data_IF_588880832604
#
_entry.id   IF_588880832604
#
_cell.length_a   1.000
_cell.length_b   1.000
_cell.length_c   1.000
_cell.angle_alpha   90.00
_cell.angle_beta   90.00
_cell.angle_gamma   90.00
#
_symmetry.space_group_name_H-M   'P 1'
#
loop_
_entity.id
_entity.type
_entity.pdbx_description
1 polymer ?
#
# COMPACT_ATOMS: atom_id res chain seq x y z
N UNK A 1 4.31 13.06 1.37
CA UNK A 1 4.80 11.89 0.44
C UNK A 1 3.51 11.00 -0.05
N UNK A 2 3.88 10.64 -1.25
CA UNK A 2 2.60 9.80 -1.84
C UNK A 2 2.88 8.10 -2.16
N UNK A 3 2.76 7.80 -1.44
CA UNK A 3 3.18 6.22 -2.20
C UNK A 3 1.93 5.44 -3.32
N UNK A 4 2.68 4.25 -4.35
CA UNK A 4 2.67 4.14 -5.00
C UNK A 4 3.11 2.68 -4.85
N UNK A 5 1.83 1.56 -4.98
CA UNK A 5 2.70 0.21 -5.33
C UNK A 5 2.37 -0.45 -6.53
N UNK A 6 3.38 -0.68 -7.14
CA UNK A 6 2.49 -1.27 -8.71
C UNK A 6 2.97 -2.53 -7.93
N UNK A 7 2.02 -3.68 -9.08
CA UNK A 7 2.20 -4.67 -8.71
C UNK A 7 1.10 -5.56 -9.81
N UNK A 8 1.88 -6.91 -10.81
CA UNK A 8 1.04 -8.07 -11.58
C UNK A 8 0.51 -8.83 -10.76
N UNK A 9 -0.68 -8.49 -10.22
CA UNK A 9 -1.29 -9.48 -9.35
C UNK A 9 -1.55 -10.92 -9.02
N UNK A 10 -1.44 -11.45 -11.19
CA UNK A 10 -1.78 -12.62 -11.64
C UNK A 10 -3.09 -13.11 -10.84
N UNK A 11 -4.21 -12.60 -11.18
CA UNK A 11 -5.54 -12.53 -10.64
C UNK A 11 -5.40 -12.22 -9.07
N UNK A 12 -6.65 -10.95 -9.35
CA UNK A 12 -6.95 -9.81 -8.12
C UNK A 12 -7.75 -10.79 -6.78
N UNK A 13 -8.03 -12.06 -7.49
CA UNK A 13 -9.30 -12.79 -6.04
C UNK A 13 -8.21 -13.74 -5.46
N UNK A 14 -7.36 -14.60 -6.22
CA UNK A 14 -6.21 -15.48 -5.92
C UNK A 14 -5.46 -14.92 -4.89
N UNK A 15 -4.85 -13.42 -5.28
CA UNK A 15 -3.25 -13.02 -4.55
C UNK A 15 -4.11 -11.77 -3.84
N UNK A 16 -5.47 -11.68 -3.46
CA UNK A 16 -6.21 -10.43 -2.74
C UNK A 16 -5.83 -10.62 -1.03
N UNK A 17 -5.62 -11.82 -0.29
CA UNK A 17 -4.86 -12.14 0.99
C UNK A 17 -3.91 -11.35 0.91
N UNK A 18 -2.86 -11.37 -0.24
CA UNK A 18 -1.37 -11.19 -0.18
C UNK A 18 -1.17 -9.33 -0.43
N UNK A 19 -1.92 -9.13 -1.14
CA UNK A 19 -2.54 -7.58 -1.45
C UNK A 19 -3.41 -6.34 0.14
N UNK A 20 -4.19 -7.31 0.38
CA UNK A 20 -4.72 -6.22 2.08
C UNK A 20 -2.78 -6.56 3.06
N UNK A 21 -2.47 -7.55 3.02
CA UNK A 21 -1.11 -7.59 3.46
C UNK A 21 0.04 -6.49 2.66
N UNK A 22 0.53 -6.67 1.61
CA UNK A 22 1.03 -5.05 1.21
C UNK A 22 0.11 -3.60 1.54
N UNK A 23 -1.20 -3.68 1.46
CA UNK A 23 -1.60 -2.35 2.01
C UNK A 23 -1.52 -1.98 3.35
N UNK A 24 -1.34 -3.27 4.13
CA UNK A 24 -1.37 -3.10 5.92
C UNK A 24 0.39 -2.90 6.06
N UNK A 25 1.16 -3.54 5.52
CA UNK A 25 2.93 -3.22 5.70
C UNK A 25 3.14 -1.90 5.40
N UNK A 26 2.77 -1.20 3.75
CA UNK A 26 3.61 -0.28 2.96
C UNK A 26 2.32 1.06 3.76
N UNK A 27 0.97 0.77 3.27
CA UNK A 27 0.15 1.93 3.96
C UNK A 27 0.25 2.57 2.23
N UNK A 28 0.13 2.49 0.94
CA UNK A 28 0.15 2.87 -0.31
C UNK A 28 -1.07 3.93 -0.62
N UNK A 29 -0.45 5.24 -0.93
CA UNK A 29 -1.75 6.03 -1.54
C UNK A 29 -2.40 5.50 -2.71
N UNK A 30 -1.98 4.92 -3.30
CA UNK A 30 -2.43 4.44 -5.12
C UNK A 30 -1.62 3.02 -5.05
N UNK A 31 -2.51 1.92 -5.78
CA UNK A 31 -2.22 0.96 -6.29
C UNK A 31 -2.26 0.58 -7.30
N UNK A 32 -1.43 0.27 -8.49
CA UNK A 32 -1.86 -0.14 -9.36
C UNK A 32 -1.27 -1.68 -10.18
N UNK A 33 -2.32 -2.30 -10.77
CA UNK A 33 -2.38 -3.61 -10.58
C UNK A 33 -2.08 -4.15 -11.80
N UNK A 34 -1.83 -5.31 -12.48
CA UNK A 34 -1.73 -5.08 -14.03
C UNK A 34 -2.31 -7.37 -13.53
N UNK A 35 -2.64 -7.44 -14.85
CA UNK A 35 -3.47 -9.04 -14.91
C UNK A 35 -4.73 -9.26 -13.90
N UNK A 36 -5.68 -8.33 -13.42
CA UNK A 36 -6.62 -8.65 -12.33
C UNK A 36 -7.68 -9.42 -12.61
N UNK A 37 -7.41 -10.38 -13.72
CA UNK A 37 -8.43 -11.31 -14.42
C UNK A 37 -9.63 -11.24 -14.08
N UNK A 38 -10.36 -10.13 -14.02
CA UNK A 38 -11.67 -9.61 -14.05
C UNK A 38 -12.16 -9.53 -15.92
N UNK A 39 -13.07 -10.22 -16.13
CA UNK A 39 -13.73 -9.73 -16.99
C UNK A 39 -14.12 -8.39 -17.48
N UNK A 40 -14.34 -7.73 -19.05
CA UNK A 40 -15.05 -7.08 -19.02
C UNK A 40 -15.99 -6.73 -18.82
N UNK A 41 -16.19 -4.78 -18.12
CA UNK A 41 -16.97 -4.47 -17.37
C UNK A 41 -17.57 -5.14 -15.73
N UNK A 42 -16.80 -6.14 -15.94
CA UNK A 42 -16.87 -6.72 -14.06
C UNK A 42 -16.07 -5.48 -13.45
N UNK A 43 -16.58 -5.18 -12.07
CA UNK A 43 -15.71 -4.59 -10.62
C UNK A 43 -15.78 -5.78 -9.97
N UNK A 44 -14.52 -5.67 -9.15
CA UNK A 44 -14.45 -6.81 -7.70
C UNK A 44 -14.30 -5.98 -6.62
N UNK A 45 -14.29 -6.46 -5.74
CA UNK A 45 -14.76 -5.86 -4.26
C UNK A 45 -13.12 -5.02 -4.21
N UNK A 46 -13.52 -3.93 -4.18
CA UNK A 46 -12.35 -2.79 -3.48
C UNK A 46 -12.52 -2.59 -2.43
N UNK A 47 -11.16 -3.06 -1.64
CA UNK A 47 -11.23 -2.30 -0.02
C UNK A 47 -11.47 -0.79 0.35
N UNK A 48 -12.30 -0.89 1.41
CA UNK A 48 -12.90 0.19 1.66
C UNK A 48 -12.27 2.10 1.99
N UNK A 49 -10.78 1.58 2.16
CA UNK A 49 -10.79 2.63 2.24
C UNK A 49 -10.05 3.53 0.94
N UNK A 50 -10.13 2.23 -0.09
CA UNK A 50 -9.59 2.92 -1.78
C UNK A 50 -10.92 2.93 -2.74
N UNK A 51 -11.21 3.86 -3.46
CA UNK A 51 -11.55 3.58 -4.60
C UNK A 51 -10.81 2.84 -6.04
N UNK A 52 -11.95 1.82 -6.66
CA UNK A 52 -10.80 1.25 -7.47
C UNK A 52 -11.54 1.13 -8.79
N UNK A 53 -10.90 1.67 -9.62
CA UNK A 53 -10.85 1.39 -11.32
C UNK A 53 -10.38 0.43 -11.76
N UNK A 54 -11.23 -0.43 -12.29
CA UNK A 54 -10.83 -1.78 -13.43
C UNK A 54 -10.86 -1.85 -14.70
N UNK A 55 -10.13 -1.86 -15.15
CA UNK A 55 -10.57 -1.54 -16.55
C UNK A 55 -10.19 -3.20 -17.30
N UNK A 56 -11.04 -4.00 -18.27
CA UNK A 56 -10.52 -4.98 -19.66
C UNK A 56 -10.63 -4.81 -20.80
N UNK A 57 -9.76 -4.99 -21.65
CA UNK A 57 -10.66 -4.74 -23.28
C UNK A 57 -11.33 -5.51 -23.52
N UNK A 58 -12.71 -5.24 -24.50
CA UNK A 58 -13.93 -5.80 -24.58
C UNK A 58 -13.10 -7.25 -25.40
N UNK A 59 -12.40 -7.04 -26.39
CA UNK A 59 -11.79 -8.79 -26.62
C UNK A 59 -10.89 -9.16 -26.31
N UNK A 60 -10.53 -9.08 -24.86
CA UNK A 60 -10.47 -10.17 -24.26
C UNK A 60 -11.26 -11.12 -23.51
N UNK A 61 -10.79 -12.12 -24.67
CA UNK A 61 -11.52 -13.22 -24.49
C UNK A 61 -11.16 -14.61 -23.25
N UNK A 62 -10.09 -14.11 -22.92
CA UNK A 62 -9.36 -14.40 -21.82
C UNK A 62 -9.54 -13.56 -20.44
N UNK A 63 -9.91 -14.56 -18.99
CA UNK A 63 -10.02 -13.44 -17.74
C UNK A 63 -8.08 -13.67 -17.62
N UNK A 64 -7.66 -13.55 -18.87
CA UNK A 64 -5.96 -13.51 -18.32
C UNK A 64 -5.17 -12.05 -18.40
N UNK A 65 -6.22 -11.11 -18.48
CA UNK A 65 -6.09 -9.69 -18.41
C UNK A 65 -6.53 -8.81 -17.44
N UNK A 66 -6.56 -7.64 -18.02
CA UNK A 66 -6.69 -6.57 -16.96
C UNK A 66 -6.25 -5.40 -16.34
N UNK A 67 -6.61 -4.40 -16.02
CA UNK A 67 -5.95 -3.98 -15.11
C UNK A 67 -6.61 -2.82 -14.36
N UNK A 68 -5.41 -2.54 -12.90
CA UNK A 68 -6.80 -1.95 -11.60
C UNK A 68 -6.08 -0.42 -11.33
N UNK A 69 -6.64 0.79 -11.15
CA UNK A 69 -6.23 1.75 -10.03
C UNK A 69 -6.46 1.61 -8.82
N UNK A 70 -6.45 1.29 -7.59
CA UNK A 70 -6.81 1.67 -6.50
C UNK A 70 -6.01 3.05 -5.68
N UNK A 71 -7.25 3.90 -5.07
CA UNK A 71 -6.86 5.11 -4.84
C UNK A 71 -7.01 5.65 -3.82
N UNK A 72 -6.63 5.81 -2.74
CA UNK A 72 -6.76 5.92 -1.30
C UNK A 72 -8.31 7.22 -1.46
N UNK A 73 -9.23 7.03 -0.48
CA UNK A 73 -10.54 7.95 -0.65
C UNK A 73 -10.10 9.21 0.14
N UNK A 74 -9.20 9.36 0.64
CA UNK A 74 -8.16 11.16 1.07
C UNK A 74 -8.31 11.45 0.08
N UNK A 75 -7.82 11.07 -0.88
CA UNK A 75 -6.25 11.71 -1.94
C UNK A 75 -7.91 11.99 -3.02
N UNK A 76 -7.83 13.41 -3.22
CA UNK A 76 -8.56 13.88 -4.58
C UNK A 76 -8.22 13.55 -5.78
N UNK A 77 -8.84 13.19 -6.74
CA UNK A 77 -8.15 12.23 -7.78
C UNK A 77 -9.82 12.69 -8.74
N UNK A 78 -9.32 12.51 -9.90
CA UNK A 78 -10.07 12.34 -11.08
C UNK A 78 -10.19 11.19 -12.48
N UNK A 79 -10.77 10.39 -13.12
CA UNK A 79 -10.36 10.12 -14.36
C UNK A 79 -9.95 10.50 -15.47
N UNK A 80 -8.77 10.00 -16.26
CA UNK A 80 -8.41 10.53 -17.32
C UNK A 80 -9.03 9.96 -18.37
N UNK A 81 -9.43 10.40 -19.71
CA UNK A 81 -9.71 9.90 -20.55
C UNK A 81 -8.63 9.05 -21.61
N UNK A 82 -8.11 8.03 -21.92
CA UNK A 82 -7.25 7.65 -22.75
C UNK A 82 -7.77 6.81 -23.87
N UNK A 83 -7.33 7.81 -25.10
CA UNK A 83 -7.95 6.86 -26.35
C UNK A 83 -7.86 5.31 -26.65
N UNK A 84 -8.86 5.14 -27.40
CA UNK A 84 -9.01 3.44 -27.66
C UNK A 84 -7.53 3.15 -27.66
N UNK A 85 -7.86 1.98 -27.55
CA UNK A 85 -5.55 1.57 -27.27
C UNK A 85 -5.40 0.17 -27.37
N UNK A 86 -4.97 -0.44 -27.86
CA UNK A 86 -4.86 -1.73 -27.72
C UNK A 86 -3.70 -2.02 -26.56
N UNK A 87 -3.59 -1.10 -25.37
CA UNK A 87 -3.42 -1.49 -24.32
C UNK A 87 -4.94 -1.74 -23.09
N UNK A 88 -5.08 -2.66 -22.36
CA UNK A 88 -5.54 -2.57 -21.24
C UNK A 88 -5.31 -1.36 -20.27
N UNK A 89 -5.25 -0.42 -20.09
CA UNK A 89 -4.66 0.96 -19.51
C UNK A 89 -5.89 1.62 -18.89
N UNK A 90 -5.32 2.36 -18.03
CA UNK A 90 -6.65 3.30 -16.81
C UNK A 90 -5.27 4.33 -16.68
N UNK A 91 -5.84 6.03 -16.47
CA UNK A 91 -4.93 6.95 -16.18
C UNK A 91 -5.83 7.70 -15.24
N UNK A 92 -5.50 8.24 -14.14
CA UNK A 92 -6.02 9.36 -13.19
C UNK A 92 -5.71 10.65 -12.95
N UNK A 93 -5.67 12.06 -12.59
CA UNK A 93 -5.29 13.01 -12.23
C UNK A 93 -5.18 12.94 -10.65
N UNK A 94 -4.52 13.06 -10.18
CA UNK A 94 -3.94 13.46 -7.99
C UNK A 94 -3.99 14.58 -8.28
N UNK A 95 -4.34 15.72 -6.85
CA UNK A 95 -4.01 16.89 -6.47
C UNK A 95 -3.30 16.62 -5.35
N UNK A 96 -2.34 16.62 -5.26
CA UNK A 96 -0.98 16.43 -4.54
C UNK A 96 0.27 17.82 -4.87
N UNK A 97 0.32 18.74 -3.81
CA UNK A 97 0.43 19.84 -3.79
C UNK A 97 0.36 20.25 -5.33
N UNK A 98 0.48 19.99 -6.46
CA UNK A 98 0.19 19.79 -8.11
C UNK A 98 -0.41 18.78 -8.41
N UNK A 99 -0.66 18.57 -9.58
CA UNK A 99 -1.68 17.50 -10.64
C UNK A 99 -0.33 17.00 -10.87
N UNK A 100 -0.55 15.45 -10.79
CA UNK A 100 -0.04 14.72 -11.11
C UNK A 100 -0.91 13.63 -11.89
N UNK A 101 -0.47 13.38 -13.08
CA UNK A 101 -1.19 12.10 -13.88
C UNK A 101 -0.51 10.77 -13.43
N UNK A 102 -1.31 9.46 -13.26
CA UNK A 102 -0.75 8.29 -12.63
C UNK A 102 -1.03 7.06 -13.78
N UNK A 103 -1.04 6.78 -14.67
CA UNK A 103 -0.96 5.92 -15.68
C UNK A 103 -1.02 4.13 -15.34
N UNK A 104 -1.44 3.67 -15.23
CA UNK A 104 -0.99 1.63 -15.57
C UNK A 104 -1.61 1.56 -16.77
N UNK A 105 -0.87 0.60 -17.32
CA UNK A 105 -1.25 0.10 -18.25
C UNK A 105 -0.62 -1.87 -18.67
N UNK A 106 -1.01 -2.08 -19.40
CA UNK A 106 -0.84 -3.58 -19.13
C UNK A 106 -0.36 -4.03 -21.55
N UNK A 107 0.60 -4.93 -21.53
CA UNK A 107 0.87 -5.35 -22.64
C UNK A 107 0.91 -7.00 -22.62
N UNK A 108 0.38 -7.51 -23.10
CA UNK A 108 0.54 -8.96 -23.06
C UNK A 108 2.01 -9.38 -23.66
N UNK A 109 2.33 -10.76 -23.45
CA UNK A 109 3.90 -10.78 -24.66
C UNK A 109 3.46 -11.54 -25.98
N UNK A 110 2.35 -11.37 -26.35
CA UNK A 110 2.20 -11.62 -28.12
C UNK A 110 1.87 -10.60 -28.75
N UNK A 111 1.44 -9.06 -27.94
CA UNK A 111 1.04 -8.21 -28.70
C UNK A 111 1.81 -7.13 -29.19
N UNK A 112 2.27 -6.85 -30.17
CA UNK A 112 3.38 -6.26 -30.61
C UNK A 112 2.79 -4.74 -30.77
N UNK A 113 3.66 -3.43 -30.46
CA UNK A 113 3.46 -1.95 -30.15
C UNK A 113 4.20 -1.11 -30.86
N UNK A 114 4.05 -0.04 -31.89
CA UNK A 114 4.63 0.82 -31.87
C UNK A 114 5.19 2.05 -30.96
N UNK A 115 6.36 2.43 -30.89
CA UNK A 115 7.16 4.00 -30.41
C UNK A 115 5.48 4.91 -30.41
N UNK A 116 4.77 4.86 -31.25
CA UNK A 116 3.62 6.02 -31.49
C UNK A 116 2.44 5.42 -30.46
N UNK A 117 2.24 4.10 -30.72
CA UNK A 117 1.17 3.61 -29.83
C UNK A 117 1.33 3.50 -28.05
N UNK A 118 2.68 3.72 -27.81
CA UNK A 118 3.15 3.18 -26.64
C UNK A 118 2.78 4.66 -26.09
N UNK A 119 3.44 5.86 -26.84
CA UNK A 119 3.48 7.24 -26.02
C UNK A 119 1.90 7.75 -25.92
N UNK A 120 1.00 7.21 -27.15
CA UNK A 120 -0.29 7.51 -27.08
C UNK A 120 -1.15 7.30 -25.28
N UNK A 121 -0.54 5.91 -24.88
CA UNK A 121 -0.37 5.74 -23.53
C UNK A 121 -0.35 7.30 -22.44
N UNK A 122 0.58 8.12 -22.44
CA UNK A 122 0.37 9.21 -22.09
C UNK A 122 -0.54 10.44 -22.15
N UNK A 123 -1.29 10.38 -21.74
CA UNK A 123 -2.57 11.35 -22.26
C UNK A 123 -1.96 13.01 -22.45
N UNK A 124 -2.65 13.38 -23.48
CA UNK A 124 -2.06 14.88 -24.24
C UNK A 124 -2.20 16.41 -22.99
N UNK A 125 -1.27 16.64 -22.51
CA UNK A 125 -0.89 17.67 -21.16
C UNK A 125 -0.77 17.24 -19.81
N UNK A 126 -0.51 15.72 -20.03
CA UNK A 126 -0.45 15.04 -18.52
C UNK A 126 1.24 15.06 -18.38
N UNK A 127 1.24 16.62 -17.51
CA UNK A 127 2.74 16.72 -17.00
C UNK A 127 2.58 17.44 -15.58
N UNK A 128 3.15 17.20 -14.83
CA UNK A 128 4.07 15.73 -14.45
C UNK A 128 3.08 14.38 -14.55
N UNK A 129 3.93 12.94 -14.86
CA UNK A 129 3.05 12.05 -15.20
C UNK A 129 3.77 11.00 -14.42
N UNK A 130 3.79 9.55 -13.81
CA UNK A 130 3.87 8.65 -13.75
C UNK A 130 3.27 7.25 -14.67
N UNK A 131 3.95 6.66 -15.70
CA UNK A 131 3.75 5.55 -16.41
C UNK A 131 3.97 4.32 -15.56
N UNK A 132 3.50 3.35 -15.08
CA UNK A 132 3.79 1.82 -14.65
C UNK A 132 2.64 0.88 -15.16
N UNK A 133 3.37 -0.27 -15.30
CA UNK A 133 3.09 -1.32 -15.72
C UNK A 133 3.77 -2.28 -16.47
N UNK A 134 3.02 -3.69 -16.58
CA UNK A 134 3.97 -4.96 -17.16
C UNK A 134 3.96 -4.72 -18.40
N UNK A 135 4.95 -4.56 -19.44
CA UNK A 135 4.75 -4.39 -20.81
C UNK A 135 5.39 -5.32 -21.70
N UNK A 136 5.81 -6.61 -20.86
CA UNK A 136 6.58 -7.84 -21.79
C UNK A 136 7.84 -7.15 -22.55
N UNK A 137 8.54 -6.18 -22.12
CA UNK A 137 9.60 -5.25 -23.05
C UNK A 137 10.78 -5.50 -22.09
N UNK A 138 11.69 -5.88 -23.10
CA UNK A 138 13.31 -6.38 -22.71
C UNK A 138 14.10 -5.07 -23.48
N UNK A 139 15.10 -4.39 -22.41
CA UNK A 139 15.74 -3.56 -22.38
C UNK A 139 16.93 -3.51 -21.87
N UNK A 140 18.32 -3.31 -21.61
CA UNK A 140 19.08 -2.48 -20.96
C UNK A 140 18.71 -1.47 -20.06
N UNK A 141 18.18 -0.60 -20.56
CA UNK A 141 17.87 0.67 -20.16
C UNK A 141 16.99 0.38 -18.47
N UNK A 142 16.66 -1.19 -18.55
CA UNK A 142 16.12 -1.56 -17.39
C UNK A 142 15.91 -2.84 -16.87
N UNK A 143 17.72 -3.09 -17.31
CA UNK A 143 18.03 -4.53 -16.67
C UNK A 143 18.18 -5.52 -17.26
N UNK A 144 17.69 -5.76 -18.41
CA UNK A 144 17.35 -6.80 -19.17
C UNK A 144 18.69 -7.27 -19.83
N UNK A 145 19.00 -8.70 -20.44
CA UNK A 145 20.60 -9.04 -21.11
C UNK A 145 20.43 -7.81 -22.37
N UNK A 146 19.31 -7.80 -23.30
CA UNK A 146 18.94 -7.68 -24.37
C UNK A 146 17.65 -6.90 -24.75
N UNK A 147 17.56 -5.94 -26.16
CA UNK A 147 15.86 -5.05 -26.41
C UNK A 147 15.50 -6.47 -26.91
N UNK A 148 14.14 -6.59 -27.05
CA UNK A 148 13.38 -7.25 -28.03
C UNK A 148 12.85 -5.92 -28.76
N UNK A 149 11.91 -6.54 -29.66
CA UNK A 149 11.13 -5.49 -30.14
C UNK A 149 10.08 -4.78 -29.52
N UNK A 150 9.40 -4.94 -28.38
CA UNK A 150 8.84 -3.71 -27.77
C UNK A 150 10.01 -2.84 -26.72
N UNK A 151 10.53 -3.54 -26.43
CA UNK A 151 11.64 -3.12 -25.76
C UNK A 151 12.49 -1.45 -26.94
N UNK A 152 12.81 -2.01 -27.90
CA UNK A 152 13.00 -1.03 -29.01
C UNK A 152 12.21 0.09 -29.08
N UNK A 153 11.07 -0.21 -29.22
CA UNK A 153 9.47 0.72 -29.38
C UNK A 153 9.67 1.68 -28.00
N UNK A 154 10.21 1.13 -26.84
CA UNK A 154 10.16 1.96 -25.78
C UNK A 154 10.98 3.03 -25.38
N UNK A 155 12.24 2.00 -26.18
CA UNK A 155 13.52 3.57 -25.83
C UNK A 155 13.66 4.17 -27.16
N UNK A 156 13.16 3.86 -27.96
CA UNK A 156 12.44 5.05 -29.13
C UNK A 156 11.83 6.19 -28.78
N UNK A 157 10.87 6.17 -27.92
CA UNK A 157 9.61 6.50 -27.25
C UNK A 157 10.55 7.19 -25.94
N UNK A 158 11.18 7.07 -25.09
CA UNK A 158 12.12 7.41 -24.11
C UNK A 158 13.37 8.70 -24.65
N UNK A 159 13.59 8.46 -25.85
CA UNK A 159 14.19 9.20 -26.34
C UNK A 159 13.75 10.41 -27.40
N UNK A 160 12.59 10.15 -27.65
CA UNK A 160 11.65 11.18 -28.31
C UNK A 160 10.77 11.88 -27.60
N UNK A 161 10.95 11.75 -25.65
CA UNK A 161 10.21 12.31 -25.00
C UNK A 161 10.83 12.58 -24.02
N UNK A 162 10.44 13.20 -22.74
CA UNK A 162 11.22 14.01 -21.80
C UNK A 162 11.43 13.31 -20.65
N UNK A 163 11.05 12.15 -20.92
CA UNK A 163 10.87 10.77 -19.64
C UNK A 163 11.86 9.69 -19.45
N UNK A 164 11.90 9.61 -18.03
CA UNK A 164 12.58 8.63 -17.47
C UNK A 164 12.35 7.56 -16.35
N UNK A 165 13.45 6.46 -17.03
CA UNK A 165 13.35 4.78 -16.07
C UNK A 165 13.34 5.11 -14.90
N UNK A 166 12.47 5.13 -14.21
CA UNK A 166 13.14 4.61 -12.84
C UNK A 166 13.56 3.52 -12.06
N UNK A 167 13.98 2.23 -12.99
CA UNK A 167 14.05 0.80 -12.50
C UNK A 167 15.44 1.38 -12.63
N UNK A 168 16.13 0.48 -11.67
CA UNK A 168 17.69 0.43 -11.34
C UNK A 168 17.79 -0.78 -11.60
N UNK A 169 17.64 -1.80 -12.39
CA UNK A 169 18.09 -2.98 -13.19
C UNK A 169 17.87 -4.78 -11.97
N UNK A 170 17.26 -3.66 -10.59
CA UNK A 170 16.02 -5.35 -10.02
C UNK A 170 15.52 -5.88 -10.72
N UNK A 171 15.64 -7.24 -10.94
CA UNK A 171 14.58 -8.09 -11.36
C UNK A 171 12.62 -8.16 -10.72
N UNK A 172 12.28 -7.68 -11.33
CA UNK A 172 10.64 -7.33 -11.64
C UNK A 172 9.74 -9.09 -11.63
N UNK A 173 10.20 -9.96 -12.23
CA UNK A 173 9.78 -11.16 -12.62
C UNK A 173 10.59 -11.99 -12.53
N UNK A 174 9.68 -13.25 -11.90
CA UNK A 174 9.91 -14.73 -12.02
C UNK A 174 9.71 -15.82 -12.50
N UNK A 175 10.09 -15.69 -14.11
CA UNK A 175 9.70 -16.57 -15.47
C UNK A 175 9.62 -17.95 -14.72
N UNK A 176 9.07 -18.73 -15.41
CA UNK A 176 7.78 -20.21 -15.49
C UNK A 176 9.70 -20.86 -15.72
N UNK A 177 10.50 -20.64 -16.12
CA UNK A 177 11.80 -21.28 -17.02
C UNK A 177 12.77 -20.70 -15.40
N UNK A 178 11.98 -20.33 -14.44
CA UNK A 178 13.09 -20.43 -13.42
C UNK A 178 14.33 -19.40 -13.27
N UNK A 179 13.79 -17.89 -14.23
CA UNK A 179 14.79 -17.13 -14.38
C UNK A 179 14.31 -15.82 -13.87
N UNK A 180 15.09 -14.79 -13.49
CA UNK A 180 14.50 -13.94 -13.19
C UNK A 180 14.76 -12.45 -14.60
N UNK A 181 13.45 -11.88 -14.40
CA UNK A 181 13.54 -10.77 -15.79
C UNK A 181 12.57 -9.20 -15.16
N UNK A 182 13.39 -8.94 -16.04
CA UNK A 182 12.89 -6.57 -16.09
C UNK A 182 11.82 -6.64 -16.84
N UNK A 183 10.50 -6.94 -16.49
CA UNK A 183 9.46 -6.57 -17.30
C UNK A 183 8.34 -5.73 -17.06
N UNK A 184 8.35 -5.46 -15.73
CA UNK A 184 7.36 -4.29 -15.12
C UNK A 184 7.77 -3.09 -15.40
N UNK A 185 8.17 -1.90 -15.88
CA UNK A 185 8.37 -0.68 -16.02
C UNK A 185 7.84 0.31 -14.74
N UNK A 186 8.60 1.44 -14.42
CA UNK A 186 7.89 2.78 -13.59
C UNK A 186 8.75 3.79 -14.65
N UNK A 187 7.99 4.41 -15.26
CA UNK A 187 8.64 5.63 -15.80
C UNK A 187 7.52 6.79 -15.39
N UNK A 188 8.75 8.19 -15.29
CA UNK A 188 8.01 8.98 -15.27
C UNK A 188 8.79 10.78 -16.43
N UNK A 189 7.92 11.99 -16.11
CA UNK A 189 8.22 12.43 -16.67
C UNK A 189 9.86 13.23 -15.87
N UNK A 190 10.82 13.96 -16.60
CA UNK A 190 11.98 14.20 -15.81
C UNK A 190 11.94 15.50 -14.95
N UNK A 191 10.79 15.89 -15.13
CA UNK A 191 10.57 17.30 -13.88
C UNK A 191 10.51 16.31 -12.30
N UNK A 192 9.64 14.87 -12.20
CA UNK A 192 9.13 14.69 -11.11
C UNK A 192 10.53 13.04 -10.75
N UNK A 193 11.68 12.85 -11.70
CA UNK A 193 12.50 11.55 -12.10
C UNK A 193 13.19 12.36 -9.98
N UNK A 194 13.78 13.53 -9.62
CA UNK A 194 14.15 13.56 -8.77
C UNK A 194 13.48 13.47 -7.40
N UNK A 195 12.36 13.61 -7.49
CA UNK A 195 11.51 13.12 -6.35
C UNK A 195 11.24 11.84 -5.93
N UNK A 196 11.25 10.79 -6.68
CA UNK A 196 11.24 9.59 -6.54
C UNK A 196 11.89 8.85 -6.36
N UNK A 197 11.86 8.06 -5.12
CA UNK A 197 12.43 6.80 -4.98
C UNK A 197 11.67 5.77 -5.10
N UNK A 198 12.47 4.89 -5.87
CA UNK A 198 12.00 3.75 -6.40
C UNK A 198 12.80 2.25 -5.81
N UNK A 199 11.86 1.32 -5.60
CA UNK A 199 12.72 0.01 -4.88
C UNK A 199 11.33 -1.51 -5.14
N UNK A 200 12.21 -2.18 -5.57
CA UNK A 200 11.38 -3.38 -5.77
C UNK A 200 11.76 -4.13 -4.49
N UNK A 201 10.08 -4.75 -4.14
CA UNK A 201 9.87 -5.71 -2.64
C UNK A 201 10.66 -6.94 -3.32
N UNK A 202 11.45 -7.83 -2.29
CA UNK A 202 11.97 -9.08 -2.22
C UNK A 202 11.24 -10.19 -2.04
N UNK A 203 9.93 -10.03 -1.95
CA UNK A 203 8.55 -11.02 -1.66
C UNK A 203 7.92 -11.14 -2.86
N UNK A 204 7.69 -12.28 -3.67
CA UNK A 204 6.47 -12.34 -4.80
C UNK A 204 5.38 -11.67 -4.04
N UNK A 205 4.97 -12.23 -3.56
CA UNK A 205 3.42 -12.14 -2.54
C UNK A 205 2.55 -12.78 -2.81
N UNK A 206 2.91 -14.12 -3.48
CA UNK A 206 1.74 -14.94 -3.85
C UNK A 206 1.51 -14.50 -5.73
N UNK A 207 2.51 -13.96 -6.34
CA UNK A 207 2.47 -13.71 -7.59
C UNK A 207 3.88 -14.40 -8.42
N UNK A 208 4.30 -14.48 -9.38
CA UNK A 208 5.58 -14.38 -9.94
C UNK A 208 6.06 -13.41 -10.72
N UNK A 209 5.30 -12.19 -10.06
CA UNK A 209 6.18 -10.61 -10.25
C UNK A 209 6.28 -10.01 -8.39
N UNK A 210 7.32 -9.49 -8.43
CA UNK A 210 7.38 -9.05 -7.45
C UNK A 210 7.42 -7.21 -7.16
N UNK A 211 6.20 -7.25 -6.51
CA UNK A 211 5.25 -5.69 -5.79
C UNK A 211 6.42 -4.29 -6.24
N UNK A 212 6.30 -3.27 -7.03
CA UNK A 212 7.31 -2.36 -6.78
C UNK A 212 7.03 -0.61 -6.26
N UNK A 213 8.07 -0.65 -5.46
CA UNK A 213 7.16 0.87 -4.17
C UNK A 213 8.03 2.10 -5.02
N UNK A 214 6.91 2.73 -5.03
CA UNK A 214 7.53 4.53 -5.86
C UNK A 214 6.91 5.07 -4.80
N UNK A 215 8.41 6.35 -3.86
CA UNK A 215 7.46 7.33 -3.14
C UNK A 215 7.75 8.29 -3.90
N UNK A 216 7.07 9.55 -3.70
CA UNK A 216 6.68 10.61 -4.31
C UNK A 216 7.03 11.38 -3.58
N UNK A 217 8.11 12.29 -3.49
CA UNK A 217 8.37 13.44 -2.43
C UNK A 217 7.65 14.68 -2.58
N UNK A 218 6.77 15.04 -1.91
CA UNK A 218 5.94 15.98 -2.27
C UNK A 218 6.25 16.96 -1.19
N UNK A 219 6.62 18.36 -1.69
CA UNK A 219 6.71 19.63 -0.61
C UNK A 219 6.26 20.17 0.63
N UNK A 220 5.72 19.36 0.48
CA UNK A 220 4.21 19.62 1.68
C UNK A 220 5.45 19.51 3.07
N UNK A 221 6.15 20.07 4.17
CA UNK A 221 6.24 19.01 5.41
C UNK A 221 4.82 18.37 6.07
N UNK A 222 5.01 17.41 5.68
CA UNK A 222 4.25 16.57 6.98
C UNK A 222 4.19 16.80 8.04
N UNK A 223 3.37 17.92 8.67
CA UNK A 223 3.34 17.96 10.06
C UNK A 223 2.33 16.06 10.01
N UNK A 224 2.99 15.33 10.20
CA UNK A 224 3.17 13.95 11.14
C UNK A 224 3.07 15.12 12.60
N UNK A 225 2.25 15.14 12.92
CA UNK A 225 2.35 15.34 14.29
C UNK A 225 2.92 13.86 15.24
N UNK A 226 3.80 13.74 15.51
CA UNK A 226 4.71 12.88 15.51
C UNK A 226 4.00 12.84 16.80
N UNK A 227 2.97 11.35 17.35
CA UNK A 227 2.48 11.27 18.37
C UNK A 227 2.90 12.04 20.08
N UNK A 228 2.53 12.88 20.24
CA UNK A 228 3.51 13.04 21.29
C UNK A 228 3.60 12.31 22.34
N UNK A 229 4.98 11.89 22.79
CA UNK A 229 5.01 10.76 23.73
C UNK A 229 4.42 11.35 24.39
N UNK A 230 3.51 10.48 25.08
CA UNK A 230 3.31 10.99 26.94
C UNK A 230 3.62 9.52 27.86
N UNK A 231 3.54 10.83 28.92
CA UNK A 231 3.73 9.28 30.19
C UNK A 231 2.55 8.15 30.40
N UNK A 232 2.87 7.41 30.46
CA UNK A 232 1.79 6.26 30.95
C UNK A 232 1.67 6.23 32.55
N UNK A 233 0.70 7.16 32.99
CA UNK A 233 0.15 7.47 34.18
C UNK A 233 -0.43 6.09 35.00
N UNK A 234 -1.07 5.24 34.11
CA UNK A 234 -1.73 3.99 34.60
C UNK A 234 -0.81 3.06 35.09
N UNK A 235 0.77 3.61 34.46
CA UNK A 235 1.93 2.04 34.70
C UNK A 235 2.66 3.09 35.10
N UNK A 236 2.58 3.95 36.13
CA UNK A 236 3.34 4.90 36.53
C UNK A 236 3.83 3.95 38.33
N UNK A 237 5.52 3.95 37.98
CA UNK A 237 5.37 3.64 39.78
C UNK A 237 5.83 5.13 40.42
N UNK A 238 4.58 5.18 41.56
CA UNK A 238 4.18 6.41 41.71
C UNK A 238 5.08 6.37 42.79
N UNK A 239 5.63 5.31 43.85
CA UNK A 239 6.37 5.37 45.01
C UNK A 239 7.76 5.93 44.24
N UNK A 240 8.69 5.34 43.20
CA UNK A 240 9.47 5.85 42.28
C UNK A 240 9.59 7.06 42.32
N UNK A 241 8.49 7.89 41.69
CA UNK A 241 8.12 9.49 41.31
C UNK A 241 8.55 9.95 42.71
N UNK A 242 7.62 9.78 43.95
CA UNK A 242 7.66 10.14 44.55
C UNK A 242 9.18 10.14 45.48
N UNK A 243 9.72 9.64 45.75
CA UNK A 243 11.14 9.19 46.01
C UNK A 243 11.96 10.56 45.65
N UNK A 244 11.92 10.24 43.90
CA UNK A 244 12.76 10.72 43.11
C UNK A 244 12.60 12.40 43.17
N UNK A 245 11.10 12.53 43.55
CA UNK A 245 11.26 14.33 43.97
C UNK A 245 11.47 14.73 45.05
N UNK A 246 11.36 13.93 45.86
CA UNK A 246 12.23 14.55 47.39
C UNK A 246 13.81 14.43 47.24
N UNK A 247 14.29 13.23 46.87
CA UNK A 247 15.34 13.28 46.43
C UNK A 247 16.01 15.04 45.59
N UNK A 248 15.55 14.86 44.17
CA UNK A 248 16.53 16.06 43.46
C UNK A 248 15.63 17.37 44.03
N UNK A 249 14.35 17.65 44.92
CA UNK A 249 14.45 18.73 45.54
C UNK A 249 15.71 19.01 46.58
N UNK A 250 16.37 18.11 47.14
CA UNK A 250 17.41 18.47 47.94
C UNK A 250 18.94 19.47 47.36
N UNK A 251 18.93 18.60 45.38
CA UNK A 251 20.15 19.58 45.66
C UNK A 251 19.83 20.67 44.86
N UNK A 252 18.68 21.46 44.78
CA UNK A 252 18.46 23.22 44.04
C UNK A 252 18.12 23.72 45.47
N UNK A 253 18.88 24.98 45.66
CA UNK A 253 18.94 25.61 46.57
C UNK A 253 17.72 26.64 46.23
N UNK A 254 17.23 27.34 47.24
CA UNK A 254 16.02 28.02 47.09
C UNK A 254 16.28 29.49 46.54
N UNK A 255 15.78 29.64 45.84
CA UNK A 255 15.08 31.16 45.00
C UNK A 255 14.49 32.03 45.88
N UNK A 256 14.42 33.42 45.50
CA UNK A 256 13.70 34.28 45.47
C UNK A 256 12.81 35.28 44.96
N UNK A 257 13.60 34.22 43.29
CA UNK A 257 12.61 35.11 42.32
C UNK A 257 11.53 33.73 41.74
N UNK A 258 9.97 33.94 42.06
CA UNK A 258 9.08 33.27 41.62
C UNK A 258 9.05 32.38 40.31
N UNK A 259 9.50 33.18 39.17
CA UNK A 259 9.68 32.61 37.96
C UNK A 259 10.95 31.46 38.30
N UNK A 260 12.13 32.00 38.96
CA UNK A 260 13.06 30.98 38.98
C UNK A 260 12.51 29.45 39.90
N UNK A 261 11.88 29.75 40.68
CA UNK A 261 10.94 28.18 41.55
C UNK A 261 9.96 27.60 41.05
N UNK A 262 8.89 28.82 39.94
CA UNK A 262 7.89 27.65 39.03
C UNK A 262 8.65 26.91 37.99
N UNK A 263 9.98 27.47 37.31
CA UNK A 263 10.98 26.69 36.73
C UNK A 263 11.19 25.38 37.31
N UNK A 264 11.62 25.94 38.71
CA UNK A 264 12.61 24.49 39.47
C UNK A 264 11.28 23.61 39.87
N UNK A 265 10.73 23.51 40.47
CA UNK A 265 9.37 22.64 40.52
C UNK A 265 9.33 21.87 39.01
N UNK A 266 8.99 23.01 38.38
CA UNK A 266 8.53 22.05 36.66
C UNK A 266 9.77 21.01 36.14
N UNK A 267 11.38 21.97 36.63
CA UNK A 267 12.45 20.49 36.51
C UNK A 267 12.21 19.11 37.31
N UNK A 268 11.77 19.83 38.71
CA UNK A 268 12.30 18.38 39.80
C UNK A 268 10.90 17.10 39.00
N UNK A 269 9.55 17.94 38.52
CA UNK A 269 8.17 17.06 38.50
C UNK A 269 8.63 16.47 36.99
N UNK A 270 9.20 16.95 35.97
CA UNK A 270 9.70 16.20 34.92
C UNK A 270 10.73 15.38 35.26
N UNK A 271 11.75 15.69 35.79
CA UNK A 271 13.26 14.57 36.01
C UNK A 271 12.41 13.24 36.45
N UNK A 272 11.72 13.52 37.60
CA UNK A 272 10.72 12.26 38.55
C UNK A 272 9.97 11.57 37.16
N UNK A 273 9.15 12.63 36.81
CA UNK A 273 8.37 11.45 35.62
C UNK A 273 9.34 10.76 34.92
N UNK A 274 10.22 11.57 34.36
CA UNK A 274 11.37 10.29 32.92
C UNK A 274 11.61 9.24 33.52
N UNK A 275 12.32 9.19 35.13
CA UNK A 275 12.49 8.54 36.15
C UNK A 275 11.75 7.10 36.36
N UNK A 276 10.82 7.49 36.42
CA UNK A 276 9.31 6.55 37.49
C UNK A 276 8.11 6.57 36.36
N UNK A 277 8.14 6.25 35.04
CA UNK A 277 6.84 6.95 34.41
C UNK A 277 7.45 6.03 32.77
N UNK A 278 7.02 5.11 32.61
CA UNK A 278 6.83 4.48 31.17
C UNK A 278 6.37 5.30 30.19
N UNK A 279 7.04 5.87 29.06
CA UNK A 279 6.69 6.62 28.03
C UNK A 279 5.92 6.09 27.11
N UNK A 280 4.92 6.52 26.27
CA UNK A 280 4.53 5.94 25.20
C UNK A 280 5.10 5.95 24.02
N UNK A 281 5.09 5.03 22.89
CA UNK A 281 5.77 4.84 21.66
C UNK A 281 5.41 6.50 21.15
N UNK A 282 6.28 6.40 19.77
CA UNK A 282 6.44 7.60 19.14
C UNK A 282 6.09 6.71 17.82
N UNK A 283 6.28 5.35 17.71
CA UNK A 283 6.17 4.40 16.50
C UNK A 283 4.51 4.28 16.59
N UNK A 284 3.85 4.91 15.23
CA UNK A 284 2.45 4.73 15.11
C UNK A 284 2.14 3.18 15.50
N UNK A 285 0.86 2.60 16.25
CA UNK A 285 1.06 0.86 16.22
C UNK A 285 0.79 0.31 15.13
N UNK A 286 1.11 -0.18 14.59
CA UNK A 286 0.39 -1.01 13.39
C UNK A 286 0.21 -2.17 13.99
N UNK A 287 -1.82 -1.69 14.03
CA UNK A 287 -2.54 -2.84 14.58
C UNK A 287 -2.52 -4.02 13.40
N UNK A 288 -1.94 -5.19 13.89
CA UNK A 288 -2.41 -6.20 12.90
C UNK A 288 -3.73 -6.60 12.40
N UNK A 289 -3.63 -7.31 11.49
CA UNK A 289 -5.35 -7.58 11.39
C UNK A 289 -5.31 -8.53 12.26
N UNK A 290 -7.06 -8.46 12.96
CA UNK A 290 -8.04 -8.96 13.84
C UNK A 290 -7.18 -10.60 13.31
N UNK A 291 -7.07 -10.75 12.16
CA UNK A 291 -7.28 -12.64 11.92
C UNK A 291 -5.80 -13.22 12.08
N UNK A 292 -4.96 -11.76 11.63
CA UNK A 292 -3.62 -12.35 12.19
C UNK A 292 -3.17 -12.72 13.24
N UNK A 293 -2.27 -14.25 13.37
CA UNK A 293 -1.73 -15.09 14.42
C UNK A 293 -0.64 -15.36 14.63
N UNK A 294 -0.16 -15.86 15.32
CA UNK A 294 0.73 -16.58 15.39
C UNK A 294 1.79 -18.04 14.63
N UNK A 295 0.28 -18.54 14.43
CA UNK A 295 1.09 -19.92 13.28
C UNK A 295 0.77 -19.18 11.74
N UNK A 296 0.22 -18.04 11.57
CA UNK A 296 0.17 -17.42 10.03
C UNK A 296 1.65 -16.76 9.88
N UNK A 297 2.19 -16.37 11.30
CA UNK A 297 3.66 -15.73 11.40
C UNK A 297 4.34 -16.45 10.94
N UNK A 298 4.38 -17.76 11.80
CA UNK A 298 5.41 -18.64 10.90
C UNK A 298 5.27 -19.44 9.97
N UNK A 299 4.34 -19.94 9.18
CA UNK A 299 3.97 -19.80 7.84
C UNK A 299 4.51 -18.85 7.05
N UNK A 300 3.90 -17.91 7.24
CA UNK A 300 4.73 -16.39 6.43
C UNK A 300 6.42 -16.61 6.44
N UNK A 301 6.85 -17.10 7.62
CA UNK A 301 8.16 -17.14 7.69
C UNK A 301 8.63 -18.28 7.05
N UNK A 302 7.96 -19.41 7.20
CA UNK A 302 8.46 -20.38 5.99
C UNK A 302 8.19 -20.33 5.14
N UNK A 303 7.49 -19.74 4.44
CA UNK A 303 7.36 -19.40 3.06
C UNK A 303 8.32 -18.32 2.43
N UNK A 304 8.90 -17.90 3.55
CA UNK A 304 9.56 -16.86 2.72
C UNK A 304 11.64 -17.39 3.05
N UNK A 305 11.66 -18.38 4.16
CA UNK A 305 13.04 -19.18 3.99
C UNK A 305 13.01 -19.87 2.66
N UNK A 306 11.61 -20.69 2.60
CA UNK A 306 11.64 -21.65 1.01
C UNK A 306 11.98 -20.90 -0.35
N UNK A 307 11.35 -19.30 -0.27
CA UNK A 307 11.44 -18.81 -1.45
C UNK A 307 12.79 -18.74 -1.54
N UNK A 308 13.87 -17.85 -0.27
CA UNK A 308 15.37 -17.47 -0.10
C UNK A 308 15.93 -18.73 -0.11
N UNK A 309 16.11 -19.64 -0.34
CA UNK A 309 16.28 -21.20 -0.34
C UNK A 309 16.52 -21.37 -1.87
N UNK A 310 14.94 -21.08 -2.57
CA UNK A 310 14.89 -21.77 -3.74
C UNK A 310 15.51 -20.65 -5.13
N UNK A 311 15.66 -19.18 -4.72
CA UNK A 311 16.03 -17.80 -5.27
C UNK A 311 17.73 -18.51 -5.16
N UNK A 312 18.37 -18.93 -4.34
CA UNK A 312 19.77 -19.50 -3.77
C UNK A 312 19.87 -20.56 -4.87
N UNK A 313 19.66 -21.41 -4.97
CA UNK A 313 19.67 -23.00 -5.07
C UNK A 313 18.68 -23.03 -6.28
N UNK A 314 18.20 -22.93 -7.61
CA UNK A 314 16.97 -23.30 -8.24
C UNK A 314 16.76 -24.84 -8.68
N UNK A 315 16.71 -25.54 -7.73
CA UNK A 315 16.24 -27.15 -7.76
C UNK A 315 14.69 -27.07 -8.01
N UNK A 316 14.39 -28.17 -8.69
CA UNK A 316 12.86 -28.75 -8.40
C UNK A 316 12.00 -28.76 -7.36
N UNK A 317 13.21 -29.33 -6.36
CA UNK A 317 12.60 -29.40 -5.13
C UNK A 317 12.85 -28.43 -4.16
N UNK A 318 13.50 -27.73 -4.08
CA UNK A 318 13.35 -25.95 -3.70
C UNK A 318 11.95 -25.17 -4.50
N UNK A 319 11.66 -25.57 -5.81
CA UNK A 319 10.29 -24.94 -6.18
C UNK A 319 9.21 -25.44 -5.77
N UNK A 320 9.29 -26.94 -5.56
CA UNK A 320 8.15 -27.70 -4.77
C UNK A 320 7.81 -27.17 -3.12
N UNK A 321 8.95 -27.33 -3.00
CA UNK A 321 9.06 -26.50 -0.61
C UNK A 321 8.23 -25.45 -1.22
N UNK A 322 8.96 -24.25 -1.99
CA UNK A 322 8.24 -23.22 -1.98
C UNK A 322 6.69 -22.79 -2.20
N UNK A 323 6.20 -24.30 -3.29
CA UNK A 323 5.21 -23.96 -4.08
C UNK A 323 3.94 -24.64 -2.52
N UNK A 324 4.43 -25.29 -1.61
CA UNK A 324 3.94 -26.48 -1.14
C UNK A 324 3.83 -25.09 0.26
N UNK A 325 4.45 -24.44 0.60
CA UNK A 325 4.76 -23.32 1.67
C UNK A 325 3.90 -22.39 1.14
N UNK A 326 3.81 -21.52 0.46
CA UNK A 326 3.05 -20.45 -0.33
C UNK A 326 1.40 -20.92 -0.51
N UNK A 327 1.17 -22.55 -0.71
CA UNK A 327 -0.44 -22.86 -0.57
C UNK A 327 -0.67 -22.92 0.76
N UNK A 328 -0.10 -23.85 1.24
CA UNK A 328 -0.40 -23.97 2.89
C UNK A 328 -1.07 -22.44 3.53
N UNK A 329 0.02 -21.69 3.38
CA UNK A 329 -0.22 -20.03 4.25
C UNK A 329 -1.35 -19.62 3.13
N UNK A 330 -1.89 -19.86 2.10
CA UNK A 330 -2.93 -19.11 1.47
C UNK A 330 -4.14 -19.51 2.13
N UNK A 331 -3.73 -20.82 2.12
CA UNK A 331 -4.90 -21.90 2.62
C UNK A 331 -5.62 -21.25 4.34
N UNK A 332 -4.32 -21.45 4.85
CA UNK A 332 -4.65 -20.96 6.16
C UNK A 332 -4.84 -19.54 6.81
N UNK A 333 -4.34 -18.82 5.78
CA UNK A 333 -4.62 -17.53 6.20
C UNK A 333 -6.05 -17.11 5.46
N UNK A 334 -6.95 -17.91 4.41
CA UNK A 334 -8.28 -17.69 3.83
C UNK A 334 -9.10 -18.42 4.65
N UNK A 335 -8.54 -19.74 5.56
CA UNK A 335 -9.34 -19.96 6.83
C UNK A 335 -9.18 -18.98 8.24
N UNK A 336 -8.42 -18.56 8.59
CA UNK A 336 -8.22 -17.76 9.49
C UNK A 336 -9.24 -16.56 9.81
N UNK A 337 -9.14 -15.67 8.40
CA UNK A 337 -10.31 -14.96 7.76
C UNK A 337 -11.53 -14.76 7.92
N UNK A 338 -12.11 -16.16 7.86
CA UNK A 338 -13.74 -17.12 7.95
C UNK A 338 -13.81 -16.90 8.99
N UNK A 339 -13.12 -17.94 10.12
CA UNK A 339 -13.11 -17.89 11.48
C UNK A 339 -13.31 -16.93 12.05
N UNK A 340 -12.28 -15.70 12.13
CA UNK A 340 -12.22 -14.21 12.82
C UNK A 340 -13.46 -14.21 12.28
N UNK A 341 -13.97 -13.73 11.25
CA UNK A 341 -15.58 -13.41 11.11
C UNK A 341 -16.49 -13.85 11.74
N UNK A 342 -16.46 -15.47 11.50
CA UNK A 342 -17.94 -16.45 12.28
C UNK A 342 -17.47 -15.66 14.39
N UNK A 343 -16.52 -16.04 14.36
CA UNK A 343 -16.13 -15.69 15.71
C UNK A 343 -16.93 -14.01 16.33
N UNK A 344 -16.59 -13.33 15.30
CA UNK A 344 -16.57 -11.90 15.62
C UNK A 344 -18.00 -11.62 15.78
N UNK A 345 -18.86 -12.40 15.14
CA UNK A 345 -20.51 -12.46 14.57
C UNK A 345 -21.33 -13.23 15.76
N UNK A 346 -20.48 -14.25 15.95
CA UNK A 346 -21.39 -15.02 17.16
C UNK A 346 -21.25 -14.44 18.47
N UNK A 347 -19.89 -13.99 18.80
CA UNK A 347 -19.90 -12.69 19.77
C UNK A 347 -20.33 -11.47 20.00
N UNK A 348 -21.21 -10.85 19.04
CA UNK A 348 -22.21 -9.82 19.08
C UNK A 348 -23.82 -10.32 19.84
N UNK A 349 -24.07 -9.76 20.93
CA UNK A 349 -24.87 -9.63 21.90
C UNK A 349 -25.78 -8.48 21.71
N UNK A 350 -27.03 -8.51 21.83
CA UNK A 350 -27.71 -7.26 22.59
C UNK A 350 -27.46 -6.15 23.40
N UNK A 351 -26.30 -6.89 24.35
CA UNK A 351 -25.77 -6.05 25.55
C UNK A 351 -24.34 -5.39 24.80
N UNK A 352 -23.75 -5.83 23.69
CA UNK A 352 -22.49 -5.46 23.02
C UNK A 352 -22.47 -4.05 22.37
N UNK A 353 -21.44 -3.33 23.34
CA UNK A 353 -20.80 -2.06 23.34
C UNK A 353 -20.85 -1.56 21.50
N UNK A 354 -21.85 -0.87 21.42
CA UNK A 354 -21.91 -0.30 19.60
C UNK A 354 -20.20 -0.06 19.27
N UNK A 355 -19.82 0.71 19.99
CA UNK A 355 -18.27 2.13 19.58
C UNK A 355 -17.44 0.57 19.67
N UNK A 356 -17.15 -0.70 20.18
CA UNK A 356 -16.17 -1.65 20.05
C UNK A 356 -16.39 -2.34 18.52
N UNK A 357 -18.21 -2.50 18.67
CA UNK A 357 -18.28 -3.44 17.12
C UNK A 357 -17.94 -2.06 16.32
N UNK A 358 -18.30 -1.20 16.15
CA UNK A 358 -17.55 -0.36 14.97
C UNK A 358 -16.02 -0.18 15.38
N UNK A 359 -15.44 -0.32 16.08
CA UNK A 359 -13.74 -0.34 15.82
C UNK A 359 -13.17 -1.64 15.19
N UNK A 360 -13.81 -2.91 16.07
CA UNK A 360 -13.95 -3.94 15.39
C UNK A 360 -14.47 -4.02 13.69
N UNK A 361 -15.42 -3.79 13.28
CA UNK A 361 -15.55 -3.54 12.16
C UNK A 361 -14.70 -2.54 11.25
N UNK A 362 -14.36 -1.46 11.33
CA UNK A 362 -13.51 -0.83 11.17
C UNK A 362 -11.95 -1.94 11.05
N UNK A 363 -11.27 -2.67 11.92
CA UNK A 363 -10.28 -3.69 12.11
C UNK A 363 -10.15 -4.54 10.94
N UNK A 364 -11.41 -5.44 10.86
CA UNK A 364 -12.01 -5.79 10.15
C UNK A 364 -11.41 -5.31 8.73
N UNK A 365 -12.07 -4.22 8.24
CA UNK A 365 -12.33 -3.92 7.08
C UNK A 365 -10.71 -3.00 6.83
N UNK A 366 -9.77 -2.93 7.49
CA UNK A 366 -8.34 -2.62 7.18
C UNK A 366 -8.49 -1.41 7.62
N UNK A 367 -9.14 -0.72 8.03
CA UNK A 367 -9.63 0.80 8.70
C UNK A 367 -8.85 1.43 9.52
N UNK A 368 -8.27 2.25 9.73
CA UNK A 368 -7.68 3.02 10.90
C UNK A 368 -9.00 2.91 12.06
N UNK A 369 -9.29 2.79 13.10
CA UNK A 369 -10.29 3.13 13.92
C UNK A 369 -10.08 4.95 14.19
N UNK A 370 -8.86 5.31 14.41
CA UNK A 370 -9.15 6.89 14.20
C UNK A 370 -8.83 7.68 12.30
N UNK A 371 -9.61 7.52 12.37
CA UNK A 371 -10.03 8.44 11.39
C UNK A 371 -10.13 10.05 11.92
N UNK A 372 -9.03 10.54 11.02
CA UNK A 372 -8.86 12.06 10.67
C UNK A 372 -10.08 12.74 10.25
N UNK A 373 -10.34 14.21 10.44
CA UNK A 373 -11.60 14.84 9.94
C UNK A 373 -11.09 14.91 8.62
N UNK A 374 -12.10 14.78 7.50
CA UNK A 374 -12.32 15.91 6.09
C UNK A 374 -12.11 17.08 6.01
N UNK A 375 -11.37 17.14 5.80
CA UNK A 375 -10.60 18.84 5.41
C UNK A 375 -11.85 19.55 4.71
N UNK A 376 -12.70 19.82 4.50
CA UNK A 376 -14.00 20.69 3.81
C UNK A 376 -13.32 22.09 2.89
N UNK A 377 -12.81 21.33 2.25
CA UNK A 377 -12.59 23.27 1.26
C UNK A 377 -13.61 23.38 0.62
N UNK A 378 -13.63 25.16 0.64
CA UNK A 378 -14.75 25.57 -0.42
C UNK A 378 -13.85 26.51 -1.03
N UNK A 379 -13.94 26.05 -2.22
CA UNK A 379 -13.86 27.04 -3.42
C UNK A 379 -14.89 27.31 -3.71
N UNK A 380 -15.31 29.06 -4.18
CA UNK A 380 -16.53 29.39 -4.56
C UNK A 380 -17.52 29.14 -5.34
N UNK A 381 -17.19 28.16 -6.28
CA UNK A 381 -18.42 27.12 -7.01
C UNK A 381 -18.19 26.09 -7.20
N UNK A 382 -19.79 25.32 -6.46
CA UNK A 382 -20.11 23.77 -6.11
C UNK A 382 -18.95 23.02 -5.04
N UNK A 383 -19.67 23.09 -3.98
CA UNK A 383 -19.52 21.96 -2.48
C UNK A 383 -19.50 20.76 -3.08
N UNK A 384 -18.95 19.70 -3.53
CA UNK A 384 -19.22 18.41 -4.01
C UNK A 384 -18.77 17.66 -2.08
N UNK A 385 -19.88 17.87 -1.74
CA UNK A 385 -19.98 16.79 -0.50
C UNK A 385 -21.22 15.59 -0.46
N UNK A 386 -19.95 14.43 -1.04
CA UNK A 386 -20.33 13.23 -0.85
C UNK A 386 -21.14 12.90 0.57
N UNK A 387 -22.11 12.96 0.86
CA UNK A 387 -22.40 12.37 2.29
C UNK A 387 -22.50 10.90 2.00
N UNK A 388 -21.91 9.97 2.18
CA UNK A 388 -22.01 8.53 2.51
C UNK A 388 -22.75 8.06 3.35
N UNK A 389 -24.04 7.97 3.43
CA UNK A 389 -24.97 7.86 4.61
C UNK A 389 -24.27 5.98 5.11
N UNK A 390 -24.17 6.73 6.50
CA UNK A 390 -23.43 5.12 7.43
C UNK A 390 -24.56 4.40 7.69
N UNK A 391 -25.34 3.75 6.79
CA UNK A 391 -25.67 2.36 7.48
C UNK A 391 -24.80 1.04 7.31
N UNK A 392 -25.73 0.43 8.59
CA UNK A 392 -25.04 -0.63 9.19
C UNK A 392 -24.59 -1.89 8.67
N UNK A 393 -25.47 -2.06 7.53
CA UNK A 393 -25.25 -3.18 6.78
C UNK A 393 -24.07 -2.99 5.68
N UNK A 394 -23.74 -1.72 4.96
CA UNK A 394 -22.82 -1.56 3.98
C UNK A 394 -20.98 -2.59 4.32
N UNK A 395 -20.70 -1.94 4.83
CA UNK A 395 -19.35 -2.31 5.98
C UNK A 395 -19.48 -4.15 6.05
N UNK A 396 -20.19 -4.69 6.62
CA UNK A 396 -20.50 -5.99 7.29
C UNK A 396 -20.52 -6.78 5.67
N UNK A 397 -21.84 -6.39 4.90
CA UNK A 397 -21.70 -6.90 3.68
C UNK A 397 -20.68 -6.60 2.55
N UNK A 398 -20.02 -5.90 2.35
CA UNK A 398 -18.58 -5.81 1.98
C UNK A 398 -17.35 -6.82 2.51
N UNK A 399 -17.27 -6.95 3.47
CA UNK A 399 -16.48 -7.67 4.38
C UNK A 399 -16.76 -8.90 3.72
N UNK A 400 -17.96 -9.12 3.87
CA UNK A 400 -18.76 -10.65 3.17
C UNK A 400 -18.31 -10.99 1.85
N UNK A 401 -18.83 -10.11 0.98
CA UNK A 401 -18.40 -10.11 -0.51
C UNK A 401 -17.25 -10.48 -0.06
N UNK A 402 -15.73 -9.66 0.14
CA UNK A 402 -14.74 -10.22 0.26
C UNK A 402 -14.56 -11.69 0.69
N UNK A 403 -15.19 -12.36 2.18
CA UNK A 403 -15.37 -13.23 2.39
C UNK A 403 -15.57 -14.87 0.85
N UNK A 404 -16.72 -13.83 0.25
CA UNK A 404 -17.68 -15.06 -0.25
C UNK A 404 -16.56 -14.75 -1.39
N UNK A 405 -15.65 -14.27 -2.17
CA UNK A 405 -14.46 -14.32 -2.95
C UNK A 405 -13.57 -15.46 -2.17
N UNK A 406 -13.78 -15.60 -1.37
CA UNK A 406 -13.14 -16.80 -0.32
C UNK A 406 -13.47 -18.00 -0.54
N UNK A 407 -14.60 -18.42 -0.74
CA UNK A 407 -14.80 -19.59 -1.40
C UNK A 407 -14.68 -19.84 -2.58
#
# INVERSE_FOLDING_TARGET
MITLLQWNINGYVNNYINLELLMGSYNPSIILLNETHLSYNASAFTPRAYVGYFINLPHNTTNKQGVAILVKRNLPHVLLPIPLSIFSSVAIEILAPYKISIICAYSPPDQSFSTTEFLNLIPSGSNPFILCGDFNAWSPLWGSASANSKGRSIEDALLRSNCIVLNDGSPTHFSTHSTFTNIDLSICSASLSSKISWCCIDDLHGSDHFPILSKISTSRPHSFFKPRIRFKTDSADWDRFVEACFSHSRYFPFSSNINQEASRIQKIIRSASNYSFPLSSSKPVKLAPLWWNNELSALRNLKQIAWHQFKRLRSSANLIAYKKSNALFRHKAKAAKVHCFQEFTNNITSSSDSRKIWTDIKRLAGLSPFSYHLFKYSSGHSTISQRYSLRVCHPLFQYFFGLQFLF
#
